data_IF_761059288212
#
_entry.id   IF_761059288212
#
_cell.length_a   1.000
_cell.length_b   1.000
_cell.length_c   1.000
_cell.angle_alpha   90.00
_cell.angle_beta   90.00
_cell.angle_gamma   90.00
#
_symmetry.space_group_name_H-M   'P 1'
#
loop_
_entity.id
_entity.type
_entity.pdbx_description
1 polymer ?
#
# COMPACT_ATOMS: atom_id res chain seq x y z
N UNK A 1 4.66 -17.28 19.78
CA UNK A 1 5.44 -17.07 18.24
C UNK A 1 6.21 -16.04 19.14
N UNK A 2 7.60 -16.15 19.17
CA UNK A 2 8.22 -15.36 19.21
C UNK A 2 9.14 -14.44 18.17
N UNK A 3 8.67 -13.17 18.40
CA UNK A 3 9.55 -12.37 17.29
C UNK A 3 10.40 -10.98 17.78
N UNK A 4 11.15 -10.75 17.55
CA UNK A 4 12.01 -9.61 17.56
C UNK A 4 11.82 -8.35 16.87
N UNK A 5 11.52 -7.15 17.95
CA UNK A 5 11.48 -6.02 17.07
C UNK A 5 12.16 -5.32 17.37
N UNK A 6 12.61 -4.39 16.62
CA UNK A 6 13.19 -2.98 17.00
C UNK A 6 12.92 -2.03 17.81
N UNK A 7 13.81 -1.51 18.62
CA UNK A 7 13.84 -0.52 20.00
C UNK A 7 12.38 0.27 19.51
N UNK A 8 12.67 0.91 18.09
CA UNK A 8 11.81 2.07 17.41
C UNK A 8 9.96 1.85 17.36
N UNK A 9 10.34 0.05 17.35
CA UNK A 9 8.67 -0.30 17.08
C UNK A 9 8.17 -1.10 18.49
N UNK A 10 9.19 -1.43 19.40
CA UNK A 10 8.68 -1.72 20.48
C UNK A 10 8.23 -0.27 21.38
N UNK A 11 8.94 0.86 21.18
CA UNK A 11 8.44 2.55 22.17
C UNK A 11 7.18 2.53 21.20
N UNK A 12 7.01 2.58 19.76
CA UNK A 12 5.57 2.35 19.06
C UNK A 12 4.67 1.53 19.89
N UNK A 13 4.96 0.31 19.89
CA UNK A 13 3.88 -0.34 20.67
C UNK A 13 3.37 0.13 21.98
N UNK A 14 4.65 0.79 22.82
CA UNK A 14 4.40 0.71 24.36
C UNK A 14 3.45 2.32 24.07
N UNK A 15 3.81 3.02 23.48
CA UNK A 15 2.74 4.09 23.65
C UNK A 15 1.60 4.01 23.06
N UNK A 16 1.27 3.05 21.93
CA UNK A 16 -0.37 2.67 21.58
C UNK A 16 -0.68 2.21 22.69
N UNK A 17 -0.60 0.83 23.71
CA UNK A 17 -0.95 0.94 24.51
C UNK A 17 -0.95 1.83 25.83
N UNK A 18 0.19 2.59 26.01
CA UNK A 18 -0.19 3.93 26.75
C UNK A 18 -1.38 5.12 26.54
N UNK A 19 -1.71 5.14 25.21
CA UNK A 19 -2.51 5.78 25.12
C UNK A 19 -4.24 5.42 25.16
N UNK A 20 -4.39 3.57 25.32
CA UNK A 20 -5.50 3.28 25.22
C UNK A 20 -6.13 3.04 24.29
N UNK A 21 -5.35 2.93 22.88
CA UNK A 21 -6.05 2.53 21.60
C UNK A 21 -5.95 1.51 21.42
N UNK A 22 -4.71 0.34 22.15
CA UNK A 22 -5.10 -0.91 22.38
C UNK A 22 -4.85 -1.80 23.41
N UNK A 23 -5.23 -2.84 23.99
CA UNK A 23 -5.21 -3.56 25.12
C UNK A 23 -3.58 -4.01 25.87
N UNK A 24 -3.01 -4.61 24.42
CA UNK A 24 -2.01 -5.22 24.75
C UNK A 24 -1.17 -5.57 22.94
N UNK A 25 -0.04 -5.60 23.00
CA UNK A 25 0.89 -5.93 21.75
C UNK A 25 0.38 -6.55 20.71
N UNK A 26 -0.04 -7.86 21.14
CA UNK A 26 -0.83 -9.00 19.96
C UNK A 26 -1.40 -8.58 19.65
N UNK A 27 -2.50 -7.61 20.04
CA UNK A 27 -3.99 -6.97 18.92
C UNK A 27 -3.10 -5.96 18.32
N UNK A 28 -2.56 -4.66 18.70
CA UNK A 28 -1.65 -3.83 17.90
C UNK A 28 -1.54 -4.82 16.74
N UNK A 29 -0.16 -5.45 16.87
CA UNK A 29 0.42 -6.62 16.00
C UNK A 29 -0.25 -7.06 14.91
N UNK A 30 -1.91 -7.67 15.10
CA UNK A 30 -2.26 -8.52 14.44
C UNK A 30 -3.46 -7.61 13.54
N UNK A 31 -3.99 -5.98 14.18
CA UNK A 31 -4.26 -5.23 13.33
C UNK A 31 -3.31 -4.38 11.76
N UNK A 32 -2.18 -4.39 12.82
CA UNK A 32 -0.96 -4.00 11.56
C UNK A 32 -0.36 -5.07 10.84
N UNK A 33 -0.93 -6.42 10.77
CA UNK A 33 -0.61 -7.37 9.71
C UNK A 33 -2.02 -7.36 8.66
N UNK A 34 -2.72 -7.39 9.29
CA UNK A 34 -4.44 -6.83 8.89
C UNK A 34 -4.37 -6.33 7.37
N UNK A 35 -4.04 -4.70 8.02
CA UNK A 35 -3.28 -3.65 7.17
C UNK A 35 -2.50 -4.19 6.68
N UNK A 36 -1.51 -4.66 6.91
CA UNK A 36 -0.24 -5.20 5.83
C UNK A 36 -0.60 -6.13 4.50
N UNK A 37 -1.91 -6.91 4.90
CA UNK A 37 -2.27 -8.16 3.82
C UNK A 37 -3.50 -7.09 2.65
N UNK A 38 -3.81 -6.80 3.41
CA UNK A 38 -5.13 -5.12 3.16
C UNK A 38 -4.05 -4.61 1.66
N UNK A 39 -3.13 -3.88 2.19
CA UNK A 39 -2.61 -2.88 1.73
C UNK A 39 -1.77 -3.68 0.27
N UNK A 40 -1.32 -4.60 0.68
CA UNK A 40 -1.09 -5.89 -0.38
C UNK A 40 -1.42 -5.71 -1.41
N UNK A 41 -2.74 -6.36 -1.32
CA UNK A 41 -3.61 -7.05 -2.16
C UNK A 41 -4.19 -5.79 -2.91
N UNK A 42 -4.54 -5.00 -2.29
CA UNK A 42 -5.11 -3.76 -3.35
C UNK A 42 -4.07 -3.11 -3.87
N UNK A 43 -2.86 -2.85 -3.57
CA UNK A 43 -1.98 -2.25 -4.65
C UNK A 43 -1.73 -3.48 -5.83
N UNK A 44 -1.85 -4.97 -5.67
CA UNK A 44 -2.03 -5.66 -7.02
C UNK A 44 -3.00 -5.48 -7.96
N UNK A 45 -3.98 -5.11 -6.94
CA UNK A 45 -5.29 -5.63 -7.76
C UNK A 45 -5.78 -4.07 -8.66
N UNK A 46 -5.33 -3.12 -8.02
CA UNK A 46 -5.28 -1.44 -8.62
C UNK A 46 -4.40 -1.43 -9.96
N UNK A 47 -3.56 -2.40 -9.61
CA UNK A 47 -2.85 -2.24 -10.79
C UNK A 47 -3.01 -3.05 -11.83
N UNK A 48 -3.53 -4.42 -11.81
CA UNK A 48 -4.32 -5.18 -12.16
C UNK A 48 -5.13 -4.98 -13.42
N UNK A 49 -5.87 -3.86 -12.44
CA UNK A 49 -6.94 -3.19 -12.95
C UNK A 49 -6.56 -1.59 -14.11
N UNK A 50 -5.89 -1.28 -13.85
CA UNK A 50 -5.25 -0.29 -14.82
C UNK A 50 -4.31 -0.86 -15.74
N UNK A 51 -3.61 -1.87 -15.76
CA UNK A 51 -3.40 -2.79 -17.20
C UNK A 51 -4.59 -2.95 -17.85
N UNK A 52 -5.20 -3.95 -16.66
CA UNK A 52 -6.83 -4.30 -17.76
C UNK A 52 -7.32 -3.05 -18.98
N UNK A 53 -7.69 -1.83 -18.09
CA UNK A 53 -8.13 -0.61 -18.88
C UNK A 53 -7.14 -0.61 -19.73
N UNK A 54 -5.75 -0.05 -19.88
CA UNK A 54 -5.24 -0.03 -20.75
C UNK A 54 -5.24 -1.08 -22.24
N UNK A 55 -5.32 -2.21 -22.11
CA UNK A 55 -5.55 -3.34 -22.81
C UNK A 55 -7.25 -2.87 -23.34
N UNK A 56 -7.91 -2.87 -22.45
CA UNK A 56 -9.54 -2.80 -23.20
C UNK A 56 -9.56 -1.02 -24.19
N UNK A 57 -8.85 -0.53 -23.84
CA UNK A 57 -8.55 0.91 -24.60
C UNK A 57 -8.15 0.57 -25.97
N UNK A 58 -7.14 -0.42 -26.03
CA UNK A 58 -6.65 -0.37 -27.75
C UNK A 58 -5.56 0.38 -27.70
N UNK A 59 -4.71 0.06 -29.06
CA UNK A 59 -3.75 0.78 -29.32
C UNK A 59 -3.50 2.06 -29.78
N UNK A 60 -2.84 3.38 -29.13
CA UNK A 60 -2.63 4.63 -29.67
C UNK A 60 -2.65 4.40 -31.44
N UNK A 61 -2.56 5.43 -31.72
CA UNK A 61 -2.08 5.48 -33.00
C UNK A 61 -0.89 6.59 -33.31
N UNK A 62 -1.17 7.25 -31.92
CA UNK A 62 -0.47 8.61 -31.93
C UNK A 62 1.41 8.60 -32.36
N UNK A 63 2.08 9.04 -32.31
CA UNK A 63 3.15 8.90 -32.29
C UNK A 63 4.11 9.52 -30.61
N UNK A 64 5.44 9.15 -30.57
CA UNK A 64 5.77 9.59 -29.19
C UNK A 64 5.93 11.13 -29.34
N UNK A 65 6.14 11.70 -30.46
CA UNK A 65 6.34 13.35 -30.91
C UNK A 65 4.95 14.03 -30.57
N UNK A 66 3.56 12.88 -30.99
CA UNK A 66 2.66 13.70 -30.82
C UNK A 66 2.32 13.59 -29.46
N UNK A 67 2.72 12.38 -28.44
CA UNK A 67 2.40 12.43 -27.45
C UNK A 67 3.32 13.47 -26.57
N UNK A 68 4.39 14.03 -26.69
CA UNK A 68 5.43 15.00 -26.52
C UNK A 68 4.73 16.23 -26.49
N UNK A 69 4.13 16.66 -27.55
CA UNK A 69 3.29 17.54 -27.82
C UNK A 69 2.36 18.36 -27.32
N UNK A 70 1.45 17.37 -26.95
CA UNK A 70 -0.01 17.64 -25.91
C UNK A 70 0.24 17.86 -24.80
N UNK A 71 1.70 17.81 -24.43
CA UNK A 71 1.85 18.17 -22.62
C UNK A 71 2.64 19.44 -22.50
N UNK A 72 2.76 20.16 -23.67
CA UNK A 72 3.70 21.65 -23.83
C UNK A 72 2.79 22.52 -23.40
N UNK A 73 1.88 22.71 -24.32
CA UNK A 73 0.26 23.31 -24.02
C UNK A 73 -0.28 23.64 -22.50
#
# INVERSE_FOLDING_TARGET
>A
MNVSLTKKQEDYISEQIASGDYQNASELVRDALRLHELYRDKVIQDLKSEIQKGLESGYSDRSILDIINSEID
#
